data_IF_888582548312
#
_entry.id   IF_888582548312
#
_cell.length_a   1.000
_cell.length_b   1.000
_cell.length_c   1.000
_cell.angle_alpha   90.00
_cell.angle_beta   90.00
_cell.angle_gamma   90.00
#
_symmetry.space_group_name_H-M   'P 1'
#
loop_
_entity.id
_entity.type
_entity.pdbx_description
1 polymer ?
#
# COMPACT_ATOMS: atom_id res chain seq x y z
N UNK A 1 -10.25 -9.45 5.57
CA UNK A 1 -10.12 -10.76 4.72
C UNK A 1 -9.26 -10.89 3.40
N UNK A 2 -8.55 -11.82 3.38
CA UNK A 2 -7.64 -12.37 2.10
C UNK A 2 -7.88 -13.08 1.63
N UNK A 3 -8.34 -13.02 0.35
CA UNK A 3 -9.47 -13.18 -0.86
C UNK A 3 -8.95 -13.33 -2.55
N UNK A 4 -8.93 -13.95 -3.33
CA UNK A 4 -8.46 -13.90 -4.56
C UNK A 4 -9.50 -12.54 -6.04
N UNK A 5 -9.06 -12.83 -6.70
CA UNK A 5 -9.81 -11.87 -7.68
C UNK A 5 -9.89 -12.49 -8.98
N UNK A 6 -10.55 -13.27 -9.61
CA UNK A 6 -10.19 -14.09 -10.41
C UNK A 6 -9.28 -14.93 -10.38
N UNK A 7 -8.00 -15.06 -11.14
CA UNK A 7 -7.13 -15.98 -10.54
C UNK A 7 -5.43 -15.24 -9.64
N UNK A 8 -6.33 -14.15 -9.65
CA UNK A 8 -4.89 -13.75 -8.56
C UNK A 8 -5.25 -13.61 -7.18
N UNK A 9 -4.22 -14.35 -6.26
CA UNK A 9 -4.61 -14.40 -5.18
C UNK A 9 -3.44 -13.56 -4.61
N UNK A 10 -3.01 -12.63 -3.10
CA UNK A 10 -2.28 -11.94 -2.56
C UNK A 10 -1.25 -13.27 -2.08
N UNK A 11 0.28 -12.59 -2.62
CA UNK A 11 1.29 -13.00 -2.10
C UNK A 11 1.54 -12.85 -0.82
N UNK A 12 1.52 -13.06 0.81
CA UNK A 12 1.94 -12.54 1.68
C UNK A 12 3.38 -13.23 2.31
N UNK A 13 4.34 -13.05 2.64
CA UNK A 13 5.43 -13.39 3.80
C UNK A 13 4.76 -13.51 4.92
N UNK A 14 5.23 -14.66 5.24
CA UNK A 14 4.59 -15.36 6.55
C UNK A 14 5.18 -14.39 7.83
N UNK A 15 5.96 -13.83 7.84
CA UNK A 15 6.32 -12.57 8.96
C UNK A 15 5.44 -11.96 8.79
N UNK A 16 5.15 -11.03 8.02
CA UNK A 16 3.74 -10.03 7.76
C UNK A 16 2.87 -9.66 8.52
N UNK A 17 2.52 -8.66 9.29
CA UNK A 17 1.13 -9.06 9.66
C UNK A 17 0.00 -8.21 9.23
N UNK A 18 -1.35 -8.78 9.37
CA UNK A 18 -2.41 -8.72 8.31
C UNK A 18 -3.10 -8.69 9.89
N UNK A 19 -4.10 -7.33 9.79
CA UNK A 19 -4.78 -6.77 11.06
C UNK A 19 -5.70 -7.60 10.74
N UNK A 20 -6.83 -8.53 11.67
CA UNK A 20 -7.65 -9.28 11.39
C UNK A 20 -8.90 -8.90 10.49
N UNK A 21 -9.29 -6.94 10.52
CA UNK A 21 -10.46 -6.53 10.23
C UNK A 21 -9.50 -5.57 8.69
N UNK A 22 -8.07 -6.05 8.21
CA UNK A 22 -7.97 -5.45 6.95
C UNK A 22 -8.36 -6.08 5.97
N UNK A 23 -8.60 -5.55 4.67
CA UNK A 23 -8.73 -6.42 3.59
C UNK A 23 -7.52 -6.53 2.81
N UNK A 24 -7.52 -7.43 1.98
CA UNK A 24 -6.42 -7.90 1.05
C UNK A 24 -6.90 -8.55 -0.46
N UNK A 25 -7.20 -8.10 -0.92
CA UNK A 25 -7.93 -8.97 -2.53
C UNK A 25 -7.29 -8.11 -3.59
N UNK A 26 -6.49 -9.79 -4.53
CA UNK A 26 -5.97 -9.79 -6.29
C UNK A 26 -4.88 -9.94 -5.97
N UNK A 27 -4.41 -9.16 -6.79
CA UNK A 27 -2.89 -9.20 -7.48
C UNK A 27 -2.15 -8.33 -6.55
N UNK A 28 -1.47 -8.96 -5.55
CA UNK A 28 -1.17 -7.93 -4.12
C UNK A 28 0.52 -8.69 -3.31
N UNK A 29 1.38 -7.58 -3.95
CA UNK A 29 2.73 -8.58 -2.97
C UNK A 29 3.43 -7.48 -1.75
N UNK A 30 3.06 -8.76 -0.35
CA UNK A 30 3.24 -8.32 0.87
C UNK A 30 4.46 -9.06 1.06
N UNK A 31 5.68 -7.55 1.38
CA UNK A 31 7.22 -8.26 1.59
C UNK A 31 7.37 -8.83 3.25
N UNK A 32 8.27 -9.33 3.65
CA UNK A 32 8.68 -9.35 4.85
C UNK A 32 8.91 -8.50 6.12
N UNK A 33 8.34 -8.54 7.04
CA UNK A 33 7.94 -7.89 8.36
C UNK A 33 7.17 -6.71 8.03
N UNK A 34 6.28 -7.04 7.01
CA UNK A 34 5.37 -5.60 6.94
C UNK A 34 4.57 -5.66 7.65
N UNK A 35 3.84 -4.73 7.90
CA UNK A 35 2.44 -4.74 8.65
C UNK A 35 0.72 -3.92 8.11
N UNK A 36 0.25 -4.40 7.78
CA UNK A 36 -0.80 -4.05 7.19
C UNK A 36 -2.35 -3.88 9.02
N UNK A 37 -2.79 -2.67 9.00
CA UNK A 37 -2.83 -2.20 10.09
C UNK A 37 -4.46 -2.29 10.05
N UNK A 38 -5.43 -1.57 11.20
CA UNK A 38 -6.57 -2.18 11.48
C UNK A 38 -7.79 -1.03 10.37
N UNK A 39 -8.26 -1.70 9.42
CA UNK A 39 -9.13 -1.12 8.42
C UNK A 39 -8.72 -0.98 7.19
N UNK A 40 -7.59 -1.11 6.97
CA UNK A 40 -7.22 -1.17 6.26
C UNK A 40 -7.37 -1.84 4.95
N UNK A 41 -7.45 -1.37 3.70
CA UNK A 41 -8.07 -1.74 1.84
C UNK A 41 -7.07 -1.74 1.46
N UNK A 42 -6.33 -2.79 0.81
CA UNK A 42 -5.84 -2.86 -0.84
C UNK A 42 -7.03 -3.57 -1.51
N UNK A 43 -6.60 -3.52 -2.50
CA UNK A 43 -7.24 -3.69 -4.09
C UNK A 43 -6.88 -3.76 -5.03
N UNK A 44 -6.17 -4.70 -5.91
CA UNK A 44 -5.50 -5.26 -7.14
C UNK A 44 -6.19 -5.99 -7.90
N UNK A 45 -7.56 -5.23 -8.27
CA UNK A 45 -8.18 -5.89 -9.23
C UNK A 45 -7.88 -5.08 -10.85
N UNK A 46 -7.05 -4.57 -11.15
CA UNK A 46 -7.31 -3.89 -12.13
C UNK A 46 -5.58 -3.94 -12.69
N UNK A 47 -4.91 -3.93 -11.92
CA UNK A 47 -3.05 -4.07 -11.75
C UNK A 47 -2.88 -4.04 -9.96
N UNK A 48 -1.01 -3.67 -10.34
CA UNK A 48 -0.38 -4.64 -9.37
C UNK A 48 -0.37 -4.01 -8.02
N UNK A 49 -0.50 -4.46 -6.66
CA UNK A 49 -0.28 -3.45 -5.82
C UNK A 49 1.44 -4.17 -5.29
N UNK A 50 2.16 -3.68 -4.96
CA UNK A 50 3.48 -3.97 -4.58
C UNK A 50 3.75 -2.94 -3.04
N UNK A 51 4.21 -4.27 -1.73
CA UNK A 51 4.22 -3.40 -0.66
C UNK A 51 5.28 -4.18 -0.02
N UNK A 52 6.79 -3.15 -0.15
CA UNK A 52 8.69 -3.51 0.36
C UNK A 52 8.14 -4.14 2.04
N UNK A 53 9.76 -4.78 2.01
CA UNK A 53 10.19 -5.42 3.21
C UNK A 53 9.74 -4.24 4.29
N UNK A 54 9.22 -4.74 5.53
CA UNK A 54 9.26 -3.43 6.55
C UNK A 54 8.80 -2.10 6.70
N UNK A 55 7.76 -2.43 5.74
CA UNK A 55 6.68 -1.07 5.13
C UNK A 55 5.31 -0.94 6.24
N UNK A 56 4.71 -0.47 6.46
CA UNK A 56 3.98 -0.19 7.38
C UNK A 56 2.28 0.71 6.57
N UNK A 57 1.25 -0.45 6.74
CA UNK A 57 0.31 0.71 6.17
C UNK A 57 -0.44 0.51 7.43
N UNK A 58 -0.61 2.43 8.06
CA UNK A 58 -1.32 2.09 9.22
C UNK A 58 -2.75 2.31 8.88
N UNK A 59 -3.57 2.41 10.45
CA UNK A 59 -5.02 1.93 9.97
C UNK A 59 -5.95 2.80 9.01
N UNK A 60 -6.98 2.41 8.76
CA UNK A 60 -7.72 2.37 7.52
C UNK A 60 -7.13 3.92 5.96
N UNK A 61 -5.79 3.01 5.92
CA UNK A 61 -5.16 3.42 4.54
C UNK A 61 -6.04 2.36 3.62
N UNK A 62 -5.90 3.25 2.32
CA UNK A 62 -6.52 2.54 0.92
C UNK A 62 -5.53 2.55 0.03
N UNK A 63 -5.56 1.11 -0.16
CA UNK A 63 -4.82 0.89 -1.58
C UNK A 63 -5.55 0.63 -2.58
N UNK A 64 -5.38 1.25 -4.28
CA UNK A 64 -5.89 0.99 -4.95
C UNK A 64 -5.16 1.40 -6.09
N UNK A 65 -5.81 0.84 -7.72
CA UNK A 65 -4.77 1.02 -9.19
C UNK A 65 -5.45 1.85 -10.20
N UNK A 66 -5.11 1.88 -10.85
CA UNK A 66 -5.42 1.94 -12.38
C UNK A 66 -4.98 1.24 -13.43
N UNK A 67 -6.01 0.98 -14.52
CA UNK A 67 -5.28 0.16 -15.97
C UNK A 67 -3.67 0.82 -16.35
N UNK A 68 -3.09 -0.38 -15.99
CA UNK A 68 -1.73 -0.02 -16.36
C UNK A 68 -0.94 1.09 -15.72
N UNK A 69 -1.18 0.98 -14.18
CA UNK A 69 -0.72 1.67 -13.12
C UNK A 69 -0.79 1.42 -11.62
N UNK A 70 0.39 0.68 -12.13
CA UNK A 70 0.14 -0.29 -10.39
C UNK A 70 0.57 1.11 -9.30
N UNK A 71 -0.01 0.18 -7.87
CA UNK A 71 0.79 0.93 -7.00
C UNK A 71 1.79 0.21 -6.69
N UNK A 72 3.13 0.81 -6.27
CA UNK A 72 4.21 0.18 -5.49
C UNK A 72 4.81 1.20 -4.61
N UNK A 73 4.93 0.55 -3.34
CA UNK A 73 5.45 0.91 -2.20
C UNK A 73 6.43 0.07 -1.49
N UNK A 74 7.61 1.22 -2.03
CA UNK A 74 9.04 0.31 -1.48
C UNK A 74 9.14 -0.45 -0.20
N UNK A 75 10.54 -0.07 0.37
CA UNK A 75 10.99 -0.96 1.58
C UNK A 75 11.23 -0.05 2.48
N UNK A 76 10.53 -0.21 3.88
CA UNK A 76 10.75 0.95 4.79
C UNK A 76 9.69 1.88 5.28
N UNK A 77 8.96 1.69 4.11
CA UNK A 77 8.01 3.12 3.67
C UNK A 77 6.91 3.10 5.08
N UNK A 78 6.76 4.35 5.49
CA UNK A 78 5.71 4.62 6.72
C UNK A 78 4.38 5.25 5.94
N UNK A 79 3.31 4.39 5.56
CA UNK A 79 1.63 4.78 5.03
C UNK A 79 1.23 5.70 6.31
N UNK A 80 0.97 6.54 6.52
CA UNK A 80 0.43 7.18 8.00
C UNK A 80 -1.23 6.68 7.78
N UNK A 81 -1.69 7.04 8.84
CA UNK A 81 -3.32 6.88 9.40
C UNK A 81 -4.02 7.26 8.06
N UNK A 82 -5.63 6.56 7.32
CA UNK A 82 -6.03 7.04 6.13
C UNK A 82 -5.69 8.03 5.11
N UNK A 83 -4.16 7.65 4.66
CA UNK A 83 -3.94 7.77 3.77
C UNK A 83 -4.65 7.06 2.48
N UNK A 84 -4.62 7.58 1.07
CA UNK A 84 -4.80 7.37 0.32
C UNK A 84 -3.90 7.85 -0.79
N UNK A 85 -3.78 6.04 -1.67
CA UNK A 85 -2.52 5.46 -2.32
C UNK A 85 -3.29 4.79 -3.46
N UNK A 86 -2.90 5.73 -5.16
CA UNK A 86 -4.00 5.24 -6.06
C UNK A 86 -2.93 5.25 -7.26
N UNK A 87 -2.82 3.96 -7.31
CA UNK A 87 -1.85 3.60 -8.88
C UNK A 87 -0.26 4.74 -9.09
N UNK A 88 0.61 5.07 -7.30
CA UNK A 88 1.59 6.02 -7.56
C UNK A 88 3.27 4.63 -7.23
N UNK A 89 3.83 5.70 -7.09
CA UNK A 89 5.13 4.82 -6.34
C UNK A 89 5.46 6.02 -5.42
N UNK A 90 6.08 5.00 -4.19
CA UNK A 90 6.86 5.49 -3.21
C UNK A 90 7.59 4.72 -3.28
N UNK A 91 8.76 5.99 -2.96
CA UNK A 91 10.25 4.98 -2.56
C UNK A 91 10.84 4.68 -1.45
N UNK A 92 11.98 4.24 -1.36
CA UNK A 92 12.61 3.07 0.10
C UNK A 92 12.30 4.13 1.30
N UNK A 93 12.18 4.04 2.51
CA UNK A 93 12.55 4.63 3.77
C UNK A 93 12.01 6.16 3.52
N UNK A 94 10.69 6.17 2.62
CA UNK A 94 9.83 7.45 2.63
C UNK A 94 8.72 6.86 4.03
N UNK A 95 8.17 8.18 4.36
CA UNK A 95 7.18 8.92 5.08
C UNK A 95 5.84 9.51 3.92
N UNK A 96 5.05 8.74 3.79
CA UNK A 96 3.05 9.51 3.45
C UNK A 96 2.89 9.49 4.65
N UNK A 97 2.07 10.98 4.99
CA UNK A 97 1.75 11.46 5.93
C UNK A 97 0.47 11.29 6.03
N UNK A 98 -0.27 11.25 7.21
CA UNK A 98 -1.87 10.39 7.49
C UNK A 98 -2.71 11.32 6.94
N UNK A 99 -3.45 10.91 5.88
CA UNK A 99 -4.99 11.40 5.28
C UNK A 99 -4.22 11.54 4.34
N UNK A 100 -3.13 11.85 3.25
CA UNK A 100 -2.22 12.27 2.76
C UNK A 100 -3.09 11.55 1.43
N UNK A 101 -3.40 12.20 0.07
CA UNK A 101 -3.68 11.44 -1.12
C UNK A 101 -2.45 11.93 -2.27
N UNK A 102 -2.18 10.45 -2.39
CA UNK A 102 -1.07 9.74 -4.21
C UNK A 102 -1.96 9.33 -5.06
N UNK A 103 -2.08 10.24 -5.69
CA UNK A 103 -2.45 10.26 -7.74
C UNK A 103 -1.90 9.53 -8.26
N UNK A 104 -3.11 8.65 -9.18
CA UNK A 104 -2.13 8.29 -10.37
C UNK A 104 -1.13 8.75 -10.93
N UNK A 105 -0.11 8.18 -10.91
CA UNK A 105 1.48 8.34 -11.65
C UNK A 105 2.13 9.46 -10.78
N UNK A 106 1.43 9.55 -10.15
CA UNK A 106 2.22 10.57 -8.59
C UNK A 106 3.88 9.43 -8.22
N UNK A 107 4.78 10.55 -8.23
CA UNK A 107 6.13 9.26 -7.58
C UNK A 107 7.06 10.25 -6.78
N UNK A 108 7.22 9.88 -5.73
CA UNK A 108 8.21 10.54 -4.86
C UNK A 108 9.29 9.29 -4.79
N UNK A 109 10.37 10.02 -4.22
CA UNK A 109 11.78 9.57 -4.19
C UNK A 109 12.05 8.72 -3.27
N UNK A 110 13.20 7.90 -2.80
CA UNK A 110 13.42 7.49 -1.38
C UNK A 110 13.77 8.44 -0.47
N UNK A 111 13.13 8.21 0.73
CA UNK A 111 13.73 9.37 1.95
C UNK A 111 12.95 10.69 2.26
N UNK A 112 11.98 10.04 1.15
CA UNK A 112 10.67 11.36 0.93
C UNK A 112 9.62 11.94 2.17
N UNK A 113 9.43 13.14 2.60
CA UNK A 113 8.18 12.75 3.26
C UNK A 113 7.02 13.55 2.93
N UNK A 114 6.00 13.16 2.82
CA UNK A 114 4.55 13.88 2.28
C UNK A 114 3.95 14.08 3.76
N UNK A 115 3.46 15.52 3.70
CA UNK A 115 2.76 15.88 4.95
C UNK A 115 1.56 15.59 5.35
N UNK A 116 1.39 15.30 6.11
CA UNK A 116 -0.09 15.04 6.34
C UNK A 116 -1.52 15.80 5.71
N UNK A 117 -2.81 15.16 5.19
CA UNK A 117 -3.09 15.89 4.45
C UNK A 117 -2.87 16.21 3.21
N UNK A 118 -1.76 16.12 2.81
CA UNK A 118 -0.72 16.96 1.65
C UNK A 118 -1.84 15.87 -0.01
N UNK A 119 -2.26 16.69 -0.93
CA UNK A 119 -2.28 15.47 -2.15
C UNK A 119 -1.38 16.06 -3.33
N UNK A 120 -0.65 14.92 -3.67
CA UNK A 120 0.67 14.86 -4.81
C UNK A 120 -0.08 14.18 -6.09
#
# INVERSE_FOLDING_TARGET
MIHAIGGDEPDIDASAFVAWNAEVAGDVSIGKDASIWFGTIIRADIAAVTIGAGTNLQDGVVVHVNRNQPCVIGDSVTVGHRALLHGCTVGDNSLVGMGAIMLNGSEVGPGSIIGAGSLV
#
